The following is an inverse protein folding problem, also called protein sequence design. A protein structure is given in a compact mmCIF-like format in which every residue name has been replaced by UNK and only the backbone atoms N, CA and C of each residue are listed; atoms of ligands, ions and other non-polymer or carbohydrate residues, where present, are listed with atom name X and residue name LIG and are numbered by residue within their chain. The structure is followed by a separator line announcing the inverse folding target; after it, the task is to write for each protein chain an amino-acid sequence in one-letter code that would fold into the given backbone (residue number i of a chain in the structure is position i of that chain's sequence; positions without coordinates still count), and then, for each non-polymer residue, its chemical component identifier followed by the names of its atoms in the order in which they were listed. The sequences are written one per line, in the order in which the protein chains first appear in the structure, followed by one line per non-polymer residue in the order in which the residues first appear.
data_IF_912389162917
#
_entry.id   IF_912389162917
#
_cell.length_a   1.000
_cell.length_b   1.000
_cell.length_c   1.000
_cell.angle_alpha   90.00
_cell.angle_beta   90.00
_cell.angle_gamma   90.00
#
_symmetry.space_group_name_H-M   'P 1'
#
loop_
_entity.id
_entity.type
_entity.pdbx_description
1 polymer ?
#
# COMPACT_ATOMS: atom_id res chain seq x y z
N UNK A 1 15.51 9.68 21.60
CA UNK A 1 15.03 8.68 22.16
C UNK A 1 14.50 8.27 23.28
N UNK A 2 13.05 8.49 24.22
CA UNK A 2 13.45 8.10 25.35
C UNK A 2 13.80 6.38 25.49
N UNK A 3 13.12 5.93 26.96
CA UNK A 3 13.30 4.43 27.06
C UNK A 3 12.23 3.64 26.63
N UNK A 4 11.09 4.46 26.43
CA UNK A 4 10.08 3.86 26.44
C UNK A 4 9.56 4.28 25.04
N UNK A 5 10.25 4.91 24.36
CA UNK A 5 10.38 4.78 22.58
C UNK A 5 11.11 3.52 22.49
N UNK A 6 12.36 3.20 22.87
CA UNK A 6 12.47 2.00 22.28
C UNK A 6 12.38 0.62 23.43
N UNK A 7 11.78 0.80 24.37
CA UNK A 7 10.97 -0.37 24.26
C UNK A 7 9.69 -0.70 23.57
N UNK A 8 9.02 0.28 22.98
CA UNK A 8 7.93 -0.04 21.94
C UNK A 8 8.65 -0.57 20.56
N UNK A 9 9.84 0.04 20.12
CA UNK A 9 10.47 -0.16 19.09
C UNK A 9 10.79 -1.51 19.11
N UNK A 10 11.38 -2.01 20.45
CA UNK A 10 11.62 -3.53 20.16
C UNK A 10 10.33 -4.54 20.94
N UNK A 11 9.41 -4.18 20.86
CA UNK A 11 8.22 -4.59 20.93
C UNK A 11 7.90 -5.00 19.64
N UNK A 12 7.52 -3.90 18.95
CA UNK A 12 7.25 -4.42 17.96
C UNK A 12 8.08 -5.27 16.92
N UNK A 13 9.50 -5.11 16.63
CA UNK A 13 10.34 -5.98 16.29
C UNK A 13 10.48 -6.95 16.50
N UNK A 14 9.77 -7.67 17.77
CA UNK A 14 9.63 -9.39 18.11
C UNK A 14 8.26 -9.40 17.46
N UNK A 15 7.59 -8.67 17.60
CA UNK A 15 6.13 -9.41 16.81
C UNK A 15 6.34 -9.34 15.26
N UNK A 16 7.14 -8.42 14.38
CA UNK A 16 7.36 -8.71 13.42
C UNK A 16 8.37 -9.90 13.28
N UNK A 17 9.70 -10.21 13.76
CA UNK A 17 10.74 -10.99 13.80
C UNK A 17 9.88 -12.76 14.22
N UNK A 18 8.05 -12.75 15.32
CA UNK A 18 7.79 -13.48 15.67
C UNK A 18 6.48 -13.97 14.78
N UNK A 19 6.46 -13.44 13.50
CA UNK A 19 4.88 -13.63 13.14
C UNK A 19 3.72 -12.96 13.84
N UNK A 20 3.58 -12.52 14.78
CA UNK A 20 2.73 -12.19 15.46
C UNK A 20 2.06 -10.91 15.98
N UNK A 21 2.17 -9.76 14.41
CA UNK A 21 1.82 -8.74 14.23
C UNK A 21 0.38 -8.65 13.13
N UNK A 22 -0.54 -8.19 13.35
CA UNK A 22 -1.11 -7.40 12.47
C UNK A 22 -1.31 -5.87 11.43
N UNK A 23 -2.32 -5.84 11.00
CA UNK A 23 -2.29 -4.02 9.99
C UNK A 23 -2.23 -3.17 11.42
N UNK A 24 -2.82 -3.26 12.30
CA UNK A 24 -3.10 -2.39 13.58
C UNK A 24 -1.28 -2.55 14.05
N UNK A 25 -0.46 -3.46 14.37
CA UNK A 25 0.53 -3.33 14.68
C UNK A 25 1.19 -2.43 14.10
N UNK A 26 1.31 -2.63 12.30
CA UNK A 26 1.93 -2.25 11.51
C UNK A 26 1.86 -0.21 11.14
N UNK A 27 0.41 -0.18 11.54
CA UNK A 27 0.33 1.42 11.74
C UNK A 27 0.84 1.95 12.86
N UNK A 28 0.66 1.17 14.00
CA UNK A 28 1.29 1.53 15.24
C UNK A 28 2.96 1.90 15.09
N UNK A 29 3.57 0.75 14.60
CA UNK A 29 5.19 0.85 14.57
C UNK A 29 5.06 2.19 13.01
N UNK A 30 4.83 2.02 12.63
CA UNK A 30 5.14 3.51 11.45
C UNK A 30 5.04 4.71 12.08
N UNK A 31 3.65 5.16 12.76
CA UNK A 31 4.09 6.32 13.58
C UNK A 31 4.96 6.59 14.83
N UNK A 32 5.34 5.21 15.70
CA UNK A 32 6.45 5.07 16.42
C UNK A 32 8.04 5.79 15.72
N UNK A 33 7.99 5.19 14.47
CA UNK A 33 9.38 5.19 13.37
C UNK A 33 9.17 6.15 13.14
N UNK A 34 8.46 7.29 12.91
CA UNK A 34 8.11 8.23 11.87
C UNK A 34 9.13 9.23 11.91
N UNK A 35 9.55 9.59 12.87
CA UNK A 35 10.90 10.44 13.21
C UNK A 35 12.26 9.82 12.50
N UNK A 36 12.41 8.44 12.31
CA UNK A 36 13.82 8.15 11.97
C UNK A 36 14.05 7.52 11.10
N UNK A 37 13.15 7.61 10.11
CA UNK A 37 13.14 7.20 8.86
C UNK A 37 12.82 8.41 7.85
N UNK A 38 13.44 9.20 7.97
CA UNK A 38 13.01 10.72 7.03
C UNK A 38 13.85 10.35 5.65
N UNK A 39 15.28 9.64 5.86
CA UNK A 39 16.04 8.99 5.48
C UNK A 39 16.03 7.78 3.86
N UNK A 40 14.99 7.60 4.41
CA UNK A 40 14.15 6.19 3.73
C UNK A 40 12.82 6.17 2.79
N UNK A 41 12.79 6.45 1.69
CA UNK A 41 11.84 7.82 0.93
C UNK A 41 10.88 6.55 0.76
N UNK A 42 10.98 5.27 0.53
CA UNK A 42 9.68 4.27 0.59
C UNK A 42 9.06 4.06 1.59
N UNK A 43 9.51 3.97 3.39
CA UNK A 43 9.06 3.37 4.68
C UNK A 43 8.43 4.98 4.43
N UNK A 44 8.99 6.53 4.62
CA UNK A 44 8.66 7.73 4.51
C UNK A 44 7.21 7.86 4.07
N UNK A 45 7.15 7.88 2.91
CA UNK A 45 5.58 8.35 1.69
C UNK A 45 4.73 6.98 2.39
N UNK A 46 5.66 5.50 2.43
CA UNK A 46 3.98 4.88 3.14
C UNK A 46 3.82 5.34 4.02
N UNK A 47 4.57 5.37 5.29
CA UNK A 47 3.87 6.04 6.64
C UNK A 47 3.37 7.03 6.73
N UNK A 48 3.48 8.49 5.63
CA UNK A 48 3.06 9.49 5.60
C UNK A 48 1.87 9.19 5.34
N UNK A 49 1.79 8.28 4.26
CA UNK A 49 0.35 8.10 3.74
C UNK A 49 -0.81 7.63 4.05
N UNK A 50 -0.19 6.74 5.36
CA UNK A 50 -1.04 5.58 6.09
C UNK A 50 -1.67 6.91 7.18
N UNK A 51 -0.92 7.46 7.77
CA UNK A 51 -1.02 8.51 8.98
C UNK A 51 -2.04 9.71 8.56
N UNK A 52 -1.53 10.57 7.69
CA UNK A 52 -2.28 11.26 6.59
C UNK A 52 -3.59 11.53 6.14
N UNK A 53 -3.50 10.14 5.04
CA UNK A 53 -4.53 9.65 4.24
C UNK A 53 -4.82 10.82 3.62
N UNK A 54 -6.28 10.84 3.13
CA UNK A 54 -6.42 11.92 1.93
C UNK A 54 -5.88 13.50 2.01
N UNK A 55 -5.13 13.85 3.39
CA UNK A 55 -4.65 15.15 3.47
C UNK A 55 -2.86 14.53 3.13
N UNK A 56 -2.06 13.76 2.64
CA UNK A 56 -1.26 13.71 1.91
C UNK A 56 -0.72 14.02 0.42
N UNK A 57 0.22 14.88 0.70
CA UNK A 57 1.17 15.20 -0.43
C UNK A 57 2.61 14.42 -0.22
N UNK A 58 3.13 14.24 -1.36
CA UNK A 58 4.11 13.49 -1.43
C UNK A 58 4.50 12.65 -2.76
N UNK A 59 5.59 11.77 -2.89
CA UNK A 59 5.77 11.17 -4.19
C UNK A 59 5.35 10.41 -4.54
N UNK A 60 3.91 9.53 -3.39
CA UNK A 60 3.01 8.85 -4.06
C UNK A 60 1.61 9.13 -5.00
N UNK A 61 1.77 10.58 -4.57
CA UNK A 61 0.79 11.07 -5.03
C UNK A 61 1.17 11.92 -6.09
N UNK A 62 2.64 12.31 -6.60
CA UNK A 62 2.95 12.45 -7.17
C UNK A 62 3.38 11.70 -8.66
N UNK A 63 3.64 10.42 -7.67
CA UNK A 63 3.24 9.22 -9.09
C UNK A 63 1.84 8.66 -9.57
N UNK A 64 1.00 9.06 -8.91
CA UNK A 64 -0.36 8.79 -8.80
C UNK A 64 -0.76 9.41 -10.05
N UNK A 65 -0.26 11.22 -10.03
CA UNK A 65 -0.74 12.42 -11.12
C UNK A 65 0.27 12.33 -12.37
N UNK A 66 1.67 11.90 -12.26
CA UNK A 66 2.27 12.07 -13.41
C UNK A 66 1.82 10.18 -14.30
N UNK A 67 1.00 9.10 -13.39
CA UNK A 67 0.75 8.26 -14.27
C UNK A 67 -0.66 8.47 -15.08
N UNK A 68 -1.55 9.12 -14.16
CA UNK A 68 -2.78 9.88 -14.65
C UNK A 68 -2.18 10.65 -16.33
N UNK A 69 -1.53 11.84 -16.00
CA UNK A 69 -0.92 11.94 -17.20
C UNK A 69 -0.72 11.30 -18.61
N UNK A 70 0.00 10.35 -18.67
CA UNK A 70 0.29 8.89 -19.54
C UNK A 70 -1.13 8.66 -19.83
N UNK A 71 -1.87 8.64 -18.81
CA UNK A 71 -3.56 8.06 -19.73
C UNK A 71 -4.26 9.32 -20.90
N UNK A 72 -4.06 10.53 -20.44
CA UNK A 72 -4.24 11.78 -20.64
C UNK A 72 -3.95 11.89 -22.45
N UNK A 73 -2.86 11.08 -22.54
CA UNK A 73 -2.00 11.03 -23.55
C UNK A 73 -1.96 9.34 -24.89
N UNK A 74 -2.80 8.67 -24.12
CA UNK A 74 -2.98 7.07 -24.61
C UNK A 74 -3.83 7.82 -25.84
N UNK A 75 -3.16 6.93 -27.36
CA UNK A 75 -3.75 7.05 -28.18
C UNK A 75 -2.68 8.21 -29.24
N UNK A 76 -1.98 9.44 -28.66
CA UNK A 76 -1.41 10.41 -29.11
C UNK A 76 0.30 9.53 -29.57
N UNK A 77 0.55 8.69 -28.93
CA UNK A 77 2.14 7.60 -29.17
C UNK A 77 1.68 6.30 -29.10
N UNK A 78 2.68 6.03 -29.85
CA UNK A 78 2.82 4.59 -30.49
C UNK A 78 3.47 3.83 -29.29
N UNK A 79 3.90 3.87 -28.24
CA UNK A 79 4.62 3.25 -27.28
C UNK A 79 3.69 2.63 -26.32
N UNK A 80 4.28 1.57 -26.16
CA UNK A 80 3.43 0.83 -24.44
C UNK A 80 3.93 1.27 -23.36
N UNK A 81 2.53 1.83 -22.98
CA UNK A 81 2.56 2.10 -21.25
C UNK A 81 2.78 1.23 -20.32
N UNK A 82 3.75 1.33 -19.83
CA UNK A 82 4.34 0.43 -18.61
C UNK A 82 4.11 1.31 -17.25
N UNK A 83 3.92 0.34 -16.45
CA UNK A 83 3.15 1.36 -15.00
C UNK A 83 4.25 0.43 -14.30
N UNK A 84 4.71 0.91 -13.12
CA UNK A 84 5.40 -0.08 -12.27
C UNK A 84 4.62 0.52 -10.89
N UNK A 85 4.96 -0.31 -9.62
CA UNK A 85 4.75 0.22 -7.98
C UNK A 85 5.65 1.01 -7.91
N UNK A 86 5.25 2.41 -6.90
CA UNK A 86 5.42 3.62 -6.68
C UNK A 86 6.93 3.11 -6.45
N UNK A 87 7.10 2.17 -4.91
CA UNK A 87 8.09 1.47 -4.12
C UNK A 87 8.00 0.09 -4.87
N UNK A 88 9.41 -0.24 -5.24
CA UNK A 88 9.85 -1.77 -5.86
C UNK A 88 10.04 -2.35 -4.06
N UNK A 89 9.38 -3.69 -4.62
CA UNK A 89 9.21 -4.52 -2.98
C UNK A 89 11.25 -4.68 -2.58
N UNK A 90 11.82 -4.49 -3.02
CA UNK A 90 13.33 -4.32 -3.10
C UNK A 90 13.61 -3.05 -2.18
N UNK A 91 13.19 -2.19 -2.72
CA UNK A 91 13.26 -0.86 -1.96
C UNK A 91 12.61 -0.73 -0.43
N UNK A 92 11.44 -1.34 -0.21
CA UNK A 92 10.82 -1.33 0.79
C UNK A 92 11.48 -2.52 1.59
N UNK A 93 11.76 -3.88 1.38
CA UNK A 93 12.59 -4.54 2.14
C UNK A 93 13.96 -3.58 2.49
N UNK A 94 14.26 -3.47 1.97
CA UNK A 94 15.94 -2.62 2.49
C UNK A 94 15.68 -1.80 3.38
N UNK A 95 14.63 -0.68 3.18
CA UNK A 95 14.32 0.16 3.80
C UNK A 95 14.07 -0.09 5.24
N UNK A 96 13.25 -1.27 5.36
CA UNK A 96 12.71 -1.70 6.49
C UNK A 96 13.98 -2.31 7.63
N UNK A 97 14.44 -3.17 6.59
CA UNK A 97 15.73 -3.75 7.66
C UNK A 97 16.64 -2.18 7.87
N UNK A 98 17.33 -1.89 6.94
CA UNK A 98 17.80 -0.50 7.97
C UNK A 98 17.16 0.00 8.86
N UNK A 99 16.07 0.15 8.70
CA UNK A 99 15.37 0.77 10.30
C UNK A 99 15.66 -0.32 11.33
N UNK A 100 15.65 -2.26 11.39
CA UNK A 100 15.74 -2.81 12.20
C UNK A 100 17.06 -2.67 12.86
N UNK A 101 18.10 -2.57 11.65
CA UNK A 101 19.20 -2.78 11.90
C UNK A 101 19.74 -1.43 12.96
N UNK A 102 19.39 -0.20 12.60
CA UNK A 102 19.66 0.89 13.38
C UNK A 102 19.32 0.83 14.59
N UNK A 103 17.87 0.17 15.15
CA UNK A 103 17.41 -0.68 16.38
C UNK A 103 18.11 -1.58 17.01
N UNK A 104 19.49 -2.06 16.01
CA UNK A 104 19.94 -3.41 16.59
C UNK A 104 18.86 -4.71 16.49
N UNK A 105 17.84 -4.67 16.21
CA UNK A 105 17.17 -5.89 15.62
C UNK A 105 17.00 -6.55 14.19
N UNK A 106 16.38 -7.73 14.45
CA UNK A 106 16.77 -9.27 13.80
C UNK A 106 16.15 -8.05 12.13
N UNK A 107 17.02 -8.82 11.07
CA UNK A 107 16.64 -8.37 9.93
C UNK A 107 15.26 -9.32 9.24
N UNK A 108 14.13 -9.11 8.97
CA UNK A 108 13.39 -9.73 8.25
C UNK A 108 13.15 -10.23 7.18
N UNK A 109 12.60 -11.57 6.87
CA UNK A 109 12.73 -12.29 5.92
C UNK A 109 11.72 -11.66 4.76
N UNK A 110 11.65 -12.19 3.50
CA UNK A 110 10.93 -11.74 2.47
C UNK A 110 9.46 -11.99 2.69
N UNK A 111 9.36 -12.98 3.47
CA UNK A 111 8.07 -13.23 4.09
C UNK A 111 7.37 -12.73 4.63
N UNK A 112 8.01 -12.04 5.97
CA UNK A 112 7.71 -11.09 6.92
C UNK A 112 7.43 -9.52 6.04
N UNK A 113 8.09 -9.14 5.07
CA UNK A 113 8.22 -8.12 4.54
C UNK A 113 6.89 -7.92 3.73
N UNK A 114 6.47 -9.28 2.61
CA UNK A 114 5.22 -9.65 1.93
C UNK A 114 4.02 -9.42 3.01
N UNK A 115 3.97 -9.81 3.92
CA UNK A 115 3.16 -9.59 5.41
C UNK A 115 2.85 -8.44 5.76
N UNK A 116 3.91 -7.07 5.91
CA UNK A 116 4.06 -6.17 6.33
C UNK A 116 3.60 -5.20 5.18
N UNK A 117 3.80 -5.51 3.73
CA UNK A 117 3.37 -4.79 2.79
C UNK A 117 1.82 -4.98 2.63
N UNK A 118 1.55 -6.00 2.83
CA UNK A 118 -0.24 -6.92 3.02
C UNK A 118 -0.71 -6.36 3.84
N UNK A 119 -0.35 -5.61 4.92
CA UNK A 119 -0.71 -4.98 6.33
C UNK A 119 -1.20 -3.35 5.75
N UNK A 120 0.01 -2.96 5.01
CA UNK A 120 0.12 -1.55 4.53
C UNK A 120 -0.99 -1.21 3.13
N UNK A 121 -1.08 -2.64 2.55
CA UNK A 121 -2.43 -2.30 1.07
C UNK A 121 -3.63 -2.37 2.21
N UNK A 122 -3.74 -3.01 2.58
CA UNK A 122 -4.42 -3.02 3.81
C UNK A 122 -5.22 -1.35 4.61
N UNK A 123 -4.29 -0.96 4.74
CA UNK A 123 -4.10 0.33 6.05
C UNK A 123 -4.51 0.89 5.13
N UNK A 124 -3.78 1.43 3.57
CA UNK A 124 -3.82 2.39 2.20
C UNK A 124 -5.03 2.22 1.88
N UNK A 125 -6.04 1.56 1.90
CA UNK A 125 -7.72 1.52 1.41
C UNK A 125 -8.81 2.40 1.62
N UNK A 126 -9.24 2.84 0.48
CA UNK A 126 -9.92 3.85 0.42
C UNK A 126 -9.62 5.47 0.86
N UNK A 127 -8.07 5.44 0.58
CA UNK A 127 -7.73 6.39 0.73
C UNK A 127 -8.29 7.40 -0.75
N UNK A 128 -9.29 8.63 -0.38
CA UNK A 128 -9.03 9.70 -1.39
C UNK A 128 -7.57 10.31 -2.13
N UNK A 129 -8.15 9.90 -3.08
CA UNK A 129 -6.80 11.25 -4.06
C UNK A 129 -7.69 12.46 -4.41
N UNK A 130 -7.07 13.25 -4.43
CA UNK A 130 -7.58 14.98 -4.07
C UNK A 130 -6.80 15.71 -4.66
N UNK A 131 -7.17 16.45 -5.75
CA UNK A 131 -6.62 17.50 -6.80
C UNK A 131 -6.40 18.59 -5.89
N UNK A 132 -5.34 19.62 -6.75
CA UNK A 132 -4.95 20.85 -6.47
C UNK A 132 -6.22 21.75 -5.84
N UNK A 133 -7.83 21.92 -6.02
CA UNK A 133 -8.83 21.79 -6.40
C UNK A 133 -9.33 21.72 -4.99
N UNK A 134 -8.75 20.81 -4.59
CA UNK A 134 -9.17 20.11 -3.32
C UNK A 134 -10.43 19.48 -3.46
N UNK A 135 -11.06 18.96 -4.70
CA UNK A 135 -11.48 18.02 -5.35
C UNK A 135 -11.55 16.68 -5.42
N UNK A 136 -12.16 15.34 -4.78
CA UNK A 136 -12.01 14.19 -4.92
C UNK A 136 -12.18 13.52 -6.37
N UNK A 137 -10.92 13.09 -7.07
CA UNK A 137 -10.66 12.81 -7.97
C UNK A 137 -10.35 11.39 -8.30
N UNK A 138 -10.12 10.25 -7.36
CA UNK A 138 -10.00 8.95 -7.46
C UNK A 138 -9.99 8.55 -5.76
N UNK A 139 -9.61 7.48 -6.03
CA UNK A 139 -9.46 6.64 -5.04
C UNK A 139 -8.92 5.14 -5.10
N UNK A 140 -7.97 5.43 -3.46
CA UNK A 140 -7.20 3.48 -3.09
C UNK A 140 -8.54 2.41 -2.87
N UNK A 141 -8.24 1.68 -3.69
CA UNK A 141 -8.66 0.34 -3.36
C UNK A 141 -7.60 -1.14 -2.98
N UNK A 142 -8.35 -1.92 -2.08
CA UNK A 142 -7.84 -3.16 -1.91
C UNK A 142 -7.78 -4.20 -3.22
N UNK A 143 -6.98 -4.76 -3.91
CA UNK A 143 -7.50 -5.78 -4.56
C UNK A 143 -6.68 -7.03 -4.54
N UNK A 144 -7.40 -7.92 -5.05
CA UNK A 144 -6.55 -9.40 -4.58
C UNK A 144 -6.17 -9.99 -6.19
N UNK A 145 -5.66 -10.97 -6.98
CA UNK A 145 -5.75 -11.82 -7.42
C UNK A 145 -5.31 -13.27 -7.47
N UNK A 146 -5.22 -14.51 -8.13
CA UNK A 146 -4.36 -15.61 -7.96
C UNK A 146 -3.09 -15.36 -7.15
N UNK A 147 -2.35 -14.46 -7.40
CA UNK A 147 -1.04 -14.52 -7.63
C UNK A 147 -0.41 -13.03 -6.89
N UNK A 148 -1.71 -11.87 -6.41
CA UNK A 148 -1.15 -10.99 -5.71
C UNK A 148 -2.20 -10.39 -4.92
N UNK A 149 -1.55 -9.60 -3.94
CA UNK A 149 -2.34 -7.81 -2.89
C UNK A 149 -1.86 -6.95 -3.41
N UNK A 150 -2.45 -6.49 -3.86
CA UNK A 150 -2.30 -4.85 -4.87
C UNK A 150 -2.92 -3.68 -4.19
N UNK A 151 -2.78 -2.80 -3.87
CA UNK A 151 -3.32 -1.26 -3.60
C UNK A 151 -3.44 -0.55 -5.08
N UNK A 152 -4.55 -0.65 -5.42
CA UNK A 152 -5.19 -0.73 -6.96
C UNK A 152 -5.62 1.27 -6.41
N UNK A 153 -5.29 2.57 -7.60
CA UNK A 153 -5.44 3.44 -7.87
C UNK A 153 -6.84 3.10 -9.06
N UNK A 154 -8.06 3.93 -8.30
CA UNK A 154 -8.60 4.45 -9.79
C UNK A 154 -9.33 5.73 -9.97
N UNK A 155 -8.79 6.21 -10.79
CA UNK A 155 -8.47 7.84 -11.42
C UNK A 155 -9.28 8.49 -12.36
N UNK A 156 -9.95 9.38 -12.29
CA UNK A 156 -10.77 10.00 -13.30
C UNK A 156 -9.79 10.93 -14.17
N UNK A 157 -9.76 10.58 -15.47
CA UNK A 157 -8.97 10.78 -16.87
C UNK A 157 -10.16 11.15 -18.08
N UNK A 158 -9.44 12.58 -18.05
CA UNK A 158 -10.02 13.42 -19.41
C UNK A 158 -9.49 13.04 -20.39
N UNK A 159 -10.17 12.39 -21.48
CA UNK A 159 -9.46 12.19 -22.86
C UNK A 159 -9.95 13.14 -23.92
N UNK A 160 -9.18 14.05 -24.74
CA UNK A 160 -9.66 15.09 -25.56
C UNK A 160 -10.42 15.68 -25.00
N UNK A 161 -10.36 16.09 -23.94
CA UNK A 161 -11.09 17.21 -23.38
C UNK A 161 -12.70 17.37 -23.11
N UNK A 162 -13.20 16.14 -23.68
CA UNK A 162 -14.52 15.85 -23.74
C UNK A 162 -15.20 14.58 -23.01
N UNK A 163 -14.32 13.37 -22.81
CA UNK A 163 -14.73 12.15 -22.67
C UNK A 163 -13.96 11.63 -21.66
N UNK A 164 -14.79 11.91 -19.85
CA UNK A 164 -14.20 11.21 -18.61
C UNK A 164 -14.35 9.65 -18.51
N UNK A 165 -13.44 8.91 -18.59
CA UNK A 165 -13.11 7.65 -17.84
C UNK A 165 -12.28 7.28 -16.94
N UNK A 166 -12.93 6.73 -16.02
CA UNK A 166 -11.85 6.02 -14.80
C UNK A 166 -10.70 5.33 -15.47
N UNK A 167 -9.56 4.87 -15.17
CA UNK A 167 -8.63 4.66 -15.32
C UNK A 167 -8.20 3.51 -13.54
N UNK A 168 -7.69 2.55 -13.67
CA UNK A 168 -7.48 2.00 -12.69
C UNK A 168 -5.78 0.95 -13.07
N UNK A 169 -4.87 1.25 -12.20
CA UNK A 169 -3.31 0.85 -12.12
C UNK A 169 -2.54 0.22 -10.66
N UNK A 170 -1.87 0.06 -10.54
CA UNK A 170 -1.40 -0.56 -9.11
C UNK A 170 -0.08 0.52 -8.93
N UNK A 171 -0.09 0.67 -7.81
CA UNK A 171 0.45 1.66 -6.51
C UNK A 171 1.22 0.90 -5.78
N UNK A 172 0.89 -0.38 -5.36
CA UNK A 172 1.65 -1.23 -4.40
C UNK A 172 1.44 -3.01 -4.66
N UNK A 173 2.18 -3.56 -4.46
CA UNK A 173 2.06 -5.03 -5.16
C UNK A 173 2.39 -6.01 -3.94
N UNK A 174 1.93 -6.91 -3.31
CA UNK A 174 2.46 -8.13 -2.56
C UNK A 174 2.15 -9.54 -3.35
N UNK A 175 2.83 -10.59 -2.65
CA UNK A 175 2.03 -11.66 -3.11
C UNK A 175 0.97 -12.20 -2.27
N UNK A 176 -0.03 -13.40 -3.37
CA UNK A 176 -0.99 -13.55 -2.31
C UNK A 176 -0.72 -14.66 -1.93
N UNK A 177 -0.12 -14.91 -0.40
CA UNK A 177 0.25 -16.29 0.51
C UNK A 177 -0.72 -16.06 1.27
N UNK A 178 -2.13 -15.68 0.81
CA UNK A 178 -3.24 -15.95 2.47
C UNK A 178 -4.60 -16.40 2.32
N UNK A 179 -5.36 -16.53 0.55
CA UNK A 179 -5.87 -16.85 0.28
C UNK A 179 -6.09 -17.15 -1.12
N UNK A 180 -6.98 -18.65 -1.47
CA UNK A 180 -7.13 -19.23 -3.03
C UNK A 180 -7.85 -18.18 -3.43
N UNK A 181 -7.35 -17.87 -4.55
CA UNK A 181 -8.67 -16.88 -5.49
C UNK A 181 -8.51 -17.19 -6.89
N UNK A 182 -9.69 -17.77 -7.47
CA UNK A 182 -9.87 -18.26 -8.96
C UNK A 182 -9.38 -17.21 -9.79
N UNK A 183 -8.38 -17.24 -10.70
CA UNK A 183 -7.92 -16.29 -11.72
C UNK A 183 -9.70 -16.24 -12.33
N UNK A 184 -10.10 -15.16 -12.60
CA UNK A 184 -10.93 -14.16 -13.49
C UNK A 184 -10.58 -14.45 -14.83
N UNK A 185 -9.88 -14.15 -15.04
CA UNK A 185 -9.28 -14.62 -17.36
C UNK A 185 -7.36 -14.97 -16.86
N UNK A 186 -7.24 -15.19 -18.47
CA UNK A 186 -5.44 -15.15 -18.76
C UNK A 186 -4.27 -14.84 -17.97
N UNK A 187 -5.12 -13.62 -17.72
CA UNK A 187 -4.28 -12.39 -17.29
C UNK A 187 -4.10 -12.39 -15.57
N UNK A 188 -4.75 -13.13 -15.22
CA UNK A 188 -4.95 -13.13 -13.65
C UNK A 188 -5.56 -11.50 -13.48
N UNK A 189 -6.60 -11.36 -13.93
CA UNK A 189 -7.53 -9.83 -13.39
C UNK A 189 -7.70 -9.88 -11.74
N UNK A 190 -6.95 -9.19 -10.96
CA UNK A 190 -7.40 -8.35 -10.27
C UNK A 190 -9.24 -8.69 -9.84
N UNK A 191 -9.82 -8.89 -8.30
CA UNK A 191 -10.88 -9.00 -7.93
C UNK A 191 -10.49 -7.16 -6.70
N UNK A 192 -11.42 -6.50 -7.14
CA UNK A 192 -11.26 -5.02 -7.06
C UNK A 192 -12.40 -5.02 -5.83
N UNK A 193 -12.26 -4.45 -4.26
CA UNK A 193 -12.89 -4.19 -3.16
C UNK A 193 -13.57 -2.77 -3.24
N UNK A 194 -14.72 -2.73 -4.01
CA UNK A 194 -14.77 -1.04 -4.20
C UNK A 194 -15.64 -0.55 -2.41
N UNK A 195 -16.71 -1.42 -2.30
CA UNK A 195 -17.34 -1.16 -1.16
C UNK A 195 -16.93 -2.08 0.64
N UNK A 196 -15.78 -2.82 0.27
CA UNK A 196 -16.03 -3.62 1.22
C UNK A 196 -14.77 -3.36 1.76
N UNK A 197 -14.72 -3.02 3.04
CA UNK A 197 -12.88 -3.16 4.33
C UNK A 197 -12.29 -4.53 4.23
N UNK A 198 -11.18 -4.44 3.68
CA UNK A 198 -10.57 -5.83 3.77
C UNK A 198 -9.45 -5.86 5.35
N UNK A 199 -9.69 -6.16 6.27
CA UNK A 199 -8.61 -6.46 7.71
C UNK A 199 -8.06 -7.10 7.05
N UNK A 200 -6.83 -7.17 7.74
CA UNK A 200 -5.26 -8.05 7.48
C UNK A 200 -5.20 -8.27 8.68
N UNK A 201 -5.77 -9.62 9.76
CA UNK A 201 -5.78 -9.45 10.92
C UNK A 201 -4.55 -11.09 11.47
N UNK A 202 -3.90 -11.09 12.36
CA UNK A 202 -3.55 -12.52 12.96
C UNK A 202 -4.06 -13.65 13.35
N UNK A 203 -4.05 -14.66 13.48
CA UNK A 203 -4.55 -15.89 13.78
C UNK A 203 -3.53 -16.65 13.85
N UNK A 204 -3.21 -17.47 15.12
CA UNK A 204 -2.10 -18.06 15.60
C UNK A 204 -0.54 -18.39 14.61
N UNK A 205 -0.21 -16.99 14.51
CA UNK A 205 0.66 -16.80 13.88
C UNK A 205 0.70 -16.59 12.25
N UNK A 206 -0.57 -16.56 11.52
CA UNK A 206 -0.73 -16.42 10.33
C UNK A 206 -1.27 -15.36 10.07
N UNK A 207 -1.33 -14.66 8.75
CA UNK A 207 -2.14 -13.37 8.44
C UNK A 207 -3.46 -13.80 7.84
N UNK A 208 -4.40 -13.66 7.91
CA UNK A 208 -5.67 -13.96 7.50
C UNK A 208 -6.44 -12.69 7.24
N UNK A 209 -6.87 -12.68 5.88
CA UNK A 209 -7.73 -11.79 5.17
C UNK A 209 -9.11 -11.92 5.16
N UNK A 210 -9.41 -11.15 6.52
CA UNK A 210 -11.13 -10.56 6.57
C UNK A 210 -12.20 -9.30 5.58
N UNK A 211 -12.92 -10.10 4.84
CA UNK A 211 -13.45 -9.15 4.23
C UNK A 211 -14.74 -8.39 4.84
N UNK A 212 -15.06 -7.61 5.35
CA UNK A 212 -16.28 -6.98 5.85
C UNK A 212 -17.18 -5.79 5.18
N UNK A 213 -18.22 -6.21 4.81
CA UNK A 213 -19.20 -5.42 4.45
C UNK A 213 -19.51 -4.07 5.02
N UNK A 214 -19.26 -2.76 4.49
CA UNK A 214 -19.32 -1.42 5.61
C UNK A 214 -20.99 -1.35 5.91
N UNK A 215 -20.85 -1.34 7.37
CA UNK A 215 -21.90 -1.66 8.20
C UNK A 215 -22.54 0.44 8.21
N UNK A 216 -23.41 0.24 7.16
CA UNK A 216 -23.83 1.30 6.59
C UNK A 216 -25.02 1.92 5.26
N UNK A 217 -25.72 1.32 5.06
CA UNK A 217 -27.00 1.64 4.09
C UNK A 217 -28.13 2.50 4.87
#
# INVERSE_FOLDING_TARGET
MDMKEKSLISYYGRKFNNSTFDEKDVLSFLVLIKKYYKDIPSIHELGEMATKREQYQGLITDYIFETRRKFTSIGQTKAALRIHDVFPFKEIRNGFNKIMADFHLIELTNEKINDFVTCLISILQQVKIIDENNKEIGKLFFAISEKQVILMVEIEVSQNLLKKTNVVFPVLTANNNYTKIKKQDRYDTPYLFGDEVVEVTNQDGKLELIFTELVGK
#
